data_IF_459463981804
#
_entry.id   IF_459463981804
#
_cell.length_a   1.000
_cell.length_b   1.000
_cell.length_c   1.000
_cell.angle_alpha   90.00
_cell.angle_beta   90.00
_cell.angle_gamma   90.00
#
_symmetry.space_group_name_H-M   'P 1'
#
loop_
_entity.id
_entity.type
_entity.pdbx_description
1 polymer ?
#
# COMPACT_ATOMS: atom_id res chain seq x y z
N UNK A 1 -2.14 -3.90 22.37
CA UNK A 1 -2.20 -5.20 21.17
C UNK A 1 -1.76 -4.16 20.20
N UNK A 2 -0.83 -4.65 19.62
CA UNK A 2 -0.36 -4.27 18.05
C UNK A 2 -1.06 -4.90 17.42
N UNK A 3 -2.48 -4.73 16.48
CA UNK A 3 -2.97 -5.11 15.26
C UNK A 3 -2.63 -5.20 13.61
N UNK A 4 -2.18 -6.45 13.39
CA UNK A 4 -1.57 -6.59 11.83
C UNK A 4 -3.06 -6.69 11.15
N UNK A 5 -4.56 -6.84 11.33
CA UNK A 5 -5.75 -7.29 10.54
C UNK A 5 -6.50 -5.90 9.99
N UNK A 6 -6.84 -5.90 9.32
CA UNK A 6 -8.06 -5.10 9.02
C UNK A 6 -9.18 -4.65 10.00
N UNK A 7 -9.72 -5.35 10.78
CA UNK A 7 -10.71 -5.31 12.03
C UNK A 7 -10.84 -3.86 12.51
N UNK A 8 -9.63 -3.07 12.65
CA UNK A 8 -9.57 -2.12 13.93
C UNK A 8 -9.21 -0.97 12.98
N UNK A 9 -8.21 -0.94 11.65
CA UNK A 9 -7.82 0.57 11.37
C UNK A 9 -8.67 1.78 10.90
N UNK A 10 -9.88 1.66 10.99
CA UNK A 10 -11.06 2.69 10.45
C UNK A 10 -12.10 2.87 11.83
N UNK A 11 -11.84 2.17 13.01
CA UNK A 11 -12.24 2.73 14.32
C UNK A 11 -11.70 4.34 14.61
N UNK A 12 -12.37 5.13 14.89
CA UNK A 12 -12.11 6.54 15.40
C UNK A 12 -11.36 5.89 16.73
N UNK A 13 -11.32 5.65 17.70
CA UNK A 13 -10.67 5.18 18.86
C UNK A 13 -9.64 4.22 19.06
N UNK A 14 -8.71 4.01 17.68
CA UNK A 14 -7.77 2.77 17.38
C UNK A 14 -6.36 3.81 16.37
N UNK A 15 -5.64 4.03 16.64
CA UNK A 15 -4.45 4.75 15.99
C UNK A 15 -4.17 3.87 15.39
N UNK A 16 -4.27 4.60 13.98
CA UNK A 16 -3.42 3.54 12.53
C UNK A 16 -1.80 4.27 12.68
N UNK A 17 -0.91 3.51 12.51
CA UNK A 17 0.49 3.86 12.88
C UNK A 17 1.40 3.25 12.15
N UNK A 18 2.12 4.63 11.34
CA UNK A 18 3.66 4.27 10.98
C UNK A 18 4.71 4.47 11.50
N UNK A 19 5.45 3.74 11.81
CA UNK A 19 6.30 4.46 13.11
C UNK A 19 7.33 5.45 12.62
N UNK A 20 7.54 5.83 11.30
CA UNK A 20 8.28 6.87 10.62
C UNK A 20 7.74 7.86 10.27
N UNK A 21 6.18 8.31 10.52
CA UNK A 21 5.10 8.87 10.13
C UNK A 21 4.35 9.79 10.91
N UNK A 22 3.83 9.06 12.00
CA UNK A 22 2.98 9.59 12.87
C UNK A 22 3.21 8.48 14.26
N UNK A 23 4.43 8.36 14.95
CA UNK A 23 4.64 7.81 16.45
C UNK A 23 4.48 8.51 17.19
N UNK A 24 3.96 9.50 17.85
CA UNK A 24 2.88 9.99 18.65
C UNK A 24 1.63 9.57 18.65
N UNK A 25 1.29 9.22 17.63
CA UNK A 25 -0.35 8.28 18.50
C UNK A 25 -0.21 7.26 18.63
N UNK A 26 1.13 6.65 18.90
CA UNK A 26 0.71 5.11 20.08
C UNK A 26 1.11 6.01 21.67
N UNK A 27 0.55 6.79 22.09
CA UNK A 27 0.37 7.43 23.06
C UNK A 27 -1.31 7.47 23.15
N UNK A 28 -2.09 7.64 21.85
CA UNK A 28 -3.51 7.78 21.94
C UNK A 28 -4.16 6.40 21.53
N UNK A 29 -4.14 5.45 22.44
CA UNK A 29 -4.59 4.25 22.66
C UNK A 29 -5.71 3.65 23.71
N UNK A 30 -6.64 4.50 23.27
CA UNK A 30 -7.72 3.89 24.67
C UNK A 30 -8.53 2.78 24.41
N UNK A 31 -8.29 2.20 23.59
CA UNK A 31 -9.13 0.57 23.89
C UNK A 31 -7.34 -0.28 24.22
N UNK A 32 -6.31 0.40 24.22
CA UNK A 32 -5.12 -0.54 24.52
C UNK A 32 -4.46 -1.00 22.65
N UNK A 33 -5.15 -0.89 21.98
CA UNK A 33 -4.94 -1.36 20.71
C UNK A 33 -4.48 -0.44 19.81
N UNK A 34 -3.14 -0.74 19.05
CA UNK A 34 -2.29 0.29 17.72
C UNK A 34 -2.82 -0.93 16.20
N UNK A 35 -3.85 -0.08 15.51
CA UNK A 35 -3.79 -1.19 14.44
C UNK A 35 -2.50 -0.81 13.43
N UNK A 36 -1.65 -1.83 12.48
CA UNK A 36 -0.65 -1.49 11.60
C UNK A 36 -1.83 -1.11 10.33
N UNK A 37 -1.42 -0.74 9.19
CA UNK A 37 -1.89 -0.10 8.48
C UNK A 37 -1.76 -1.20 6.92
N UNK A 38 -2.34 -1.37 5.97
CA UNK A 38 -1.99 -1.82 4.73
C UNK A 38 -0.83 -2.13 4.27
N UNK A 39 -0.11 -3.07 3.89
CA UNK A 39 1.05 -2.77 3.45
C UNK A 39 1.83 -1.86 1.98
N UNK A 40 1.07 -1.79 1.28
CA UNK A 40 1.21 -0.62 0.44
C UNK A 40 1.00 1.05 0.92
N UNK A 41 0.05 1.04 1.82
CA UNK A 41 -0.16 2.22 2.48
C UNK A 41 0.89 3.29 3.31
N UNK A 42 1.46 1.18 4.12
CA UNK A 42 2.89 2.29 4.73
C UNK A 42 3.74 2.42 4.14
N UNK A 43 4.21 2.00 2.90
CA UNK A 43 5.07 2.03 2.35
C UNK A 43 5.23 4.04 1.32
N UNK A 44 4.64 3.75 0.88
CA UNK A 44 3.52 4.86 0.34
C UNK A 44 3.68 6.43 1.27
N UNK A 45 3.37 6.06 3.32
CA UNK A 45 2.96 7.03 3.64
C UNK A 45 4.66 7.27 4.16
N UNK A 46 5.64 6.26 4.25
CA UNK A 46 6.98 6.84 4.50
C UNK A 46 7.45 7.38 3.38
N UNK A 47 7.26 7.49 2.14
CA UNK A 47 7.92 8.42 1.33
C UNK A 47 6.91 10.02 1.23
N UNK A 48 6.01 9.72 1.37
CA UNK A 48 4.89 10.88 1.08
C UNK A 48 5.34 11.96 2.58
N UNK A 49 5.40 11.36 3.25
CA UNK A 49 4.67 12.63 4.85
C UNK A 49 5.79 13.45 4.90
N UNK A 50 7.13 13.46 4.05
CA UNK A 50 8.22 14.21 4.08
C UNK A 50 7.56 15.39 3.28
N UNK A 51 7.73 15.32 1.99
CA UNK A 51 7.06 15.81 0.87
C UNK A 51 5.57 16.41 1.49
N UNK A 52 4.20 15.60 2.17
CA UNK A 52 2.85 16.85 2.12
C UNK A 52 3.69 17.47 3.43
N UNK A 53 4.65 17.38 4.21
CA UNK A 53 4.84 18.22 5.38
C UNK A 53 5.50 19.38 4.79
N UNK A 54 6.30 19.28 3.37
CA UNK A 54 6.99 20.55 2.99
C UNK A 54 5.76 21.44 1.88
N UNK A 55 5.06 20.63 1.48
CA UNK A 55 4.97 21.14 0.03
C UNK A 55 3.02 20.83 0.08
N UNK A 56 2.35 20.21 0.77
CA UNK A 56 1.31 19.83 0.91
C UNK A 56 0.15 19.30 -0.31
N UNK A 57 0.54 17.76 -0.15
CA UNK A 57 -0.60 17.37 -1.22
C UNK A 57 -1.41 17.22 -1.19
N UNK A 58 -2.01 17.48 -2.45
CA UNK A 58 -3.85 17.77 -2.58
C UNK A 58 -4.38 16.78 -3.59
N UNK A 59 -3.42 15.92 -3.92
CA UNK A 59 -3.91 14.52 -4.92
C UNK A 59 -2.56 13.56 -5.22
N UNK A 60 -3.01 12.37 -4.98
CA UNK A 60 -2.35 10.98 -5.17
C UNK A 60 -2.88 10.60 -6.34
N UNK A 61 -2.18 10.30 -7.48
CA UNK A 61 -2.49 9.12 -8.33
C UNK A 61 -1.36 7.86 -8.54
N UNK A 62 -1.97 6.77 -8.14
CA UNK A 62 -0.77 5.75 -7.40
C UNK A 62 -1.14 4.23 -8.12
N UNK A 63 0.00 3.29 -8.92
CA UNK A 63 -0.57 2.70 -9.38
C UNK A 63 0.48 1.33 -8.50
N UNK A 64 0.06 0.37 -7.82
CA UNK A 64 0.81 -0.26 -6.92
C UNK A 64 1.27 -1.63 -7.93
N UNK A 65 2.30 -2.03 -7.99
CA UNK A 65 2.55 -3.09 -8.46
C UNK A 65 3.38 -4.31 -6.98
N UNK A 66 1.59 -5.06 -6.37
CA UNK A 66 2.00 -5.96 -5.14
C UNK A 66 2.64 -7.55 -5.55
N UNK A 67 3.81 -8.11 -4.76
CA UNK A 67 3.76 -9.56 -4.37
C UNK A 67 3.14 -10.51 -4.25
N UNK A 68 3.43 -11.40 -4.43
CA UNK A 68 2.41 -12.36 -3.99
C UNK A 68 2.66 -12.96 -2.09
N UNK A 69 3.72 -12.40 -2.36
CA UNK A 69 3.93 -12.61 -0.49
C UNK A 69 2.68 -11.55 0.23
N UNK A 70 1.91 -10.92 -0.43
CA UNK A 70 0.83 -10.42 0.44
C UNK A 70 -0.59 -11.14 0.29
N UNK A 71 -0.20 -12.24 -0.17
CA UNK A 71 -1.11 -13.21 -0.24
C UNK A 71 -1.34 -14.59 0.06
N UNK A 72 0.35 -14.09 1.13
CA UNK A 72 0.48 -15.18 2.12
C UNK A 72 0.97 -16.30 1.57
N UNK A 73 1.67 -17.41 1.91
CA UNK A 73 2.45 -18.96 1.70
C UNK A 73 1.97 -19.48 0.52
N UNK A 74 0.38 -19.86 0.14
CA UNK A 74 -0.19 -19.99 -0.39
C UNK A 74 0.05 -19.35 -1.67
N UNK A 75 -0.34 -17.94 -1.70
CA UNK A 75 0.40 -17.48 -3.15
C UNK A 75 1.90 -17.54 -3.66
N UNK A 76 2.90 -16.93 -2.86
CA UNK A 76 4.14 -17.80 -3.15
C UNK A 76 4.27 -19.70 -3.36
N UNK A 77 3.86 -20.31 -2.98
CA UNK A 77 3.63 -21.69 -3.52
C UNK A 77 2.95 -22.00 -4.76
N UNK A 78 1.53 -20.91 -5.23
CA UNK A 78 0.83 -21.25 -6.23
C UNK A 78 2.17 -20.48 -7.48
N UNK A 79 2.54 -19.19 -7.40
CA UNK A 79 3.53 -18.46 -8.42
C UNK A 79 4.87 -19.33 -8.54
N UNK A 80 5.77 -20.38 -7.72
CA UNK A 80 6.15 -21.16 -7.64
C UNK A 80 6.22 -22.07 -8.91
N UNK A 81 5.03 -22.99 -8.06
CA UNK A 81 4.71 -24.25 -8.66
C UNK A 81 4.38 -24.04 -10.37
N UNK A 82 3.30 -22.90 -10.57
CA UNK A 82 2.66 -22.51 -11.97
C UNK A 82 3.70 -22.16 -12.54
N UNK A 83 5.07 -21.22 -12.14
CA UNK A 83 6.43 -20.92 -13.38
C UNK A 83 6.98 -21.98 -13.54
N UNK A 84 6.91 -23.39 -13.16
CA UNK A 84 8.02 -24.64 -12.96
C UNK A 84 7.35 -25.12 -14.02
N UNK A 85 5.90 -25.23 -14.06
CA UNK A 85 4.61 -25.86 -15.08
C UNK A 85 4.76 -25.29 -16.76
N UNK A 86 4.76 -24.39 -16.07
CA UNK A 86 4.63 -23.37 -17.69
C UNK A 86 6.45 -23.38 -18.40
N UNK A 87 7.11 -23.36 -17.93
CA UNK A 87 8.62 -23.92 -18.22
C UNK A 87 8.80 -25.16 -18.94
N UNK A 88 8.19 -25.87 -18.36
CA UNK A 88 7.61 -27.53 -18.54
C UNK A 88 6.57 -27.43 -19.62
N UNK A 89 6.20 -26.70 -20.50
CA UNK A 89 4.64 -26.74 -21.33
C UNK A 89 3.61 -27.55 -20.80
N UNK A 90 3.59 -28.00 -19.03
CA UNK A 90 2.61 -28.56 -18.70
C UNK A 90 1.30 -27.35 -18.41
N UNK A 91 -0.34 -28.07 -18.67
CA UNK A 91 -1.17 -26.95 -18.13
C UNK A 91 -0.80 -26.68 -16.59
N UNK A 92 -1.81 -25.46 -16.11
CA UNK A 92 -1.91 -24.59 -14.59
C UNK A 92 -2.94 -25.33 -14.06
N UNK A 93 -3.50 -25.17 -12.71
CA UNK A 93 -4.64 -25.42 -12.56
C UNK A 93 -4.71 -24.27 -11.12
N UNK A 94 -5.11 -22.55 -11.21
CA UNK A 94 -5.13 -21.70 -10.53
C UNK A 94 -6.08 -22.00 -9.30
N UNK A 95 -5.20 -22.09 -8.01
CA UNK A 95 -5.90 -22.34 -6.89
C UNK A 95 -6.51 -20.88 -5.75
N UNK A 96 -5.26 -20.23 -5.58
CA UNK A 96 -5.34 -19.26 -4.76
C UNK A 96 -5.21 -18.00 -5.50
N UNK A 97 -5.05 -17.86 -6.90
CA UNK A 97 -5.51 -16.36 -7.29
C UNK A 97 -6.45 -16.87 -8.60
N UNK A 98 -7.37 -16.01 -8.96
CA UNK A 98 -8.53 -16.20 -9.92
C UNK A 98 -8.67 -16.93 -10.80
N UNK A 99 -7.10 -16.33 -11.71
CA UNK A 99 -6.40 -16.57 -12.90
C UNK A 99 -5.20 -17.13 -12.73
N UNK A 100 -4.32 -17.65 -13.56
CA UNK A 100 -3.09 -17.58 -13.84
C UNK A 100 -1.83 -16.15 -13.25
N UNK A 101 -1.23 -16.36 -12.10
CA UNK A 101 -0.07 -15.67 -11.87
C UNK A 101 0.85 -15.35 -12.60
N UNK A 102 1.37 -16.51 -12.61
CA UNK A 102 3.00 -16.52 -13.25
C UNK A 102 2.77 -16.13 -14.65
N UNK A 103 3.65 -14.96 -14.74
CA UNK A 103 3.98 -14.55 -16.68
C UNK A 103 2.26 -13.50 -16.55
N UNK A 104 1.77 -13.46 -15.67
CA UNK A 104 0.62 -12.59 -15.79
C UNK A 104 0.42 -11.45 -14.99
N UNK A 105 -0.47 -10.38 -15.17
CA UNK A 105 -0.95 -9.43 -14.19
C UNK A 105 -1.93 -9.63 -13.78
N UNK A 106 -2.37 -9.65 -12.50
CA UNK A 106 -3.91 -8.88 -12.38
C UNK A 106 -4.44 -8.31 -11.81
N UNK A 107 -5.01 -7.08 -11.99
CA UNK A 107 -5.50 -5.49 -11.75
C UNK A 107 -7.15 -6.18 -11.06
N UNK A 108 -6.82 -7.02 -9.93
CA UNK A 108 -7.62 -7.31 -8.92
C UNK A 108 -7.60 -7.72 -7.80
N UNK A 109 -7.25 -6.77 -6.76
CA UNK A 109 -6.81 -7.41 -5.66
C UNK A 109 -8.19 -7.55 -4.29
N UNK A 110 -9.02 -8.76 -3.83
CA UNK A 110 -9.60 -8.14 -2.84
C UNK A 110 -10.90 -7.99 -3.85
N UNK A 111 -12.03 -7.61 -3.02
CA UNK A 111 -13.73 -7.62 -3.48
C UNK A 111 -13.56 -6.00 -4.10
N UNK A 112 -14.48 -6.28 -5.14
CA UNK A 112 -15.19 -5.03 -5.69
C UNK A 112 -15.86 -4.01 -4.64
N UNK A 113 -15.78 -2.85 -4.87
CA UNK A 113 -16.71 -2.38 -3.76
C UNK A 113 -18.49 -1.71 -5.03
N UNK A 114 -19.22 -1.23 -4.23
CA UNK A 114 -20.08 -0.38 -5.32
C UNK A 114 -19.55 0.58 -5.73
N UNK A 115 -18.55 1.81 -5.70
CA UNK A 115 -18.23 2.57 -6.30
C UNK A 115 -16.91 1.74 -7.37
N UNK A 116 -17.04 0.38 -7.50
CA UNK A 116 -15.82 0.14 -8.63
C UNK A 116 -14.35 0.21 -8.65
N UNK A 117 -14.29 0.54 -7.10
CA UNK A 117 -12.97 -0.01 -6.76
C UNK A 117 -12.52 -1.20 -6.06
N UNK A 118 -11.98 -1.56 -6.15
CA UNK A 118 -11.68 -2.94 -5.12
C UNK A 118 -11.23 -2.72 -3.71
N UNK A 119 -11.51 -3.29 -3.03
CA UNK A 119 -11.56 -3.35 -1.23
C UNK A 119 -9.86 -2.69 -0.87
N UNK A 120 -9.17 -3.14 -1.72
CA UNK A 120 -7.35 -3.08 -1.27
C UNK A 120 -7.09 -1.35 -2.03
N UNK A 121 -7.85 -1.20 -3.37
CA UNK A 121 -7.95 0.17 -3.98
C UNK A 121 -8.38 1.17 -2.74
N UNK A 122 -9.61 0.71 -2.44
CA UNK A 122 -10.02 1.56 -1.13
C UNK A 122 -9.36 1.83 0.13
N UNK A 123 -8.70 0.52 0.86
CA UNK A 123 -7.58 0.82 1.88
C UNK A 123 -6.28 2.04 1.80
N UNK A 124 -5.65 2.25 0.47
CA UNK A 124 -5.17 3.13 -0.19
C UNK A 124 -5.72 5.08 0.59
N UNK A 125 -6.80 4.82 -0.10
CA UNK A 125 -7.82 6.36 0.47
C UNK A 125 -7.94 6.30 1.95
N UNK A 126 -8.95 5.31 2.46
CA UNK A 126 -8.82 5.51 3.48
C UNK A 126 -7.29 5.85 4.81
N UNK A 127 -6.62 4.72 4.81
CA UNK A 127 -5.31 4.99 5.49
C UNK A 127 -4.44 6.08 5.19
N UNK A 128 -4.73 6.46 3.86
CA UNK A 128 -3.40 8.07 3.58
C UNK A 128 -4.16 9.10 4.47
N UNK A 129 -5.76 9.10 4.21
CA UNK A 129 -6.70 10.23 4.83
C UNK A 129 -6.49 9.99 6.54
N UNK A 130 -6.88 8.90 7.03
CA UNK A 130 -6.46 9.01 8.10
C UNK A 130 -5.20 9.07 9.33
N UNK A 131 -3.86 8.48 8.46
CA UNK A 131 -2.99 8.69 8.82
C UNK A 131 -2.19 10.02 8.83
N UNK A 132 -2.43 11.02 7.40
CA UNK A 132 -2.22 12.09 7.58
C UNK A 132 -3.15 13.23 8.11
N UNK A 133 -4.57 12.50 8.69
CA UNK A 133 -5.17 13.45 9.05
C UNK A 133 -5.58 14.63 8.70
N UNK A 134 -5.95 13.98 6.93
CA UNK A 134 -6.32 15.14 6.17
C UNK A 134 -7.56 14.18 4.92
N UNK A 135 -8.55 14.43 5.60
CA UNK A 135 -9.93 14.26 3.75
C UNK A 135 -10.11 14.29 3.45
N UNK A 136 -9.43 15.47 2.71
CA UNK A 136 -9.44 16.20 1.23
C UNK A 136 -8.24 16.10 0.27
N UNK A 137 -7.66 15.61 0.94
CA UNK A 137 -6.67 14.73 -0.18
C UNK A 137 -7.31 13.74 -1.05
N UNK A 138 -7.14 13.53 -2.05
CA UNK A 138 -7.68 13.04 -3.45
C UNK A 138 -6.62 12.00 -4.06
N UNK A 139 -7.08 10.60 -3.59
CA UNK A 139 -6.51 9.77 -4.03
C UNK A 139 -7.15 8.83 -5.08
N UNK A 140 -6.42 8.27 -5.72
CA UNK A 140 -7.08 7.76 -6.83
C UNK A 140 -6.03 6.73 -7.14
N UNK A 141 -6.12 5.64 -6.65
CA UNK A 141 -5.40 4.21 -6.82
C UNK A 141 -5.68 3.11 -8.09
N UNK A 142 -4.90 2.56 -8.14
CA UNK A 142 -4.69 1.20 -9.16
C UNK A 142 -3.74 0.11 -8.95
N UNK A 143 -4.74 -0.85 -7.79
CA UNK A 143 -3.61 -2.23 -7.47
C UNK A 143 -3.51 -3.46 -8.22
N UNK A 144 -2.39 -3.63 -8.74
CA UNK A 144 -2.11 -4.70 -9.43
C UNK A 144 -1.13 -5.91 -8.72
N UNK A 145 -1.31 -7.26 -8.39
CA UNK A 145 -0.55 -8.52 -8.31
C UNK A 145 0.16 -8.81 -9.79
N UNK A 146 1.45 -8.76 -9.32
CA UNK A 146 2.60 -9.16 -10.19
C UNK A 146 2.72 -10.16 -9.89
N UNK A 147 3.58 -11.05 -10.55
CA UNK A 147 4.27 -12.20 -10.34
C UNK A 147 5.63 -12.23 -10.01
N UNK A 148 5.58 -11.52 -8.72
CA UNK A 148 7.30 -11.01 -8.01
C UNK A 148 7.01 -11.93 -6.57
N UNK A 149 7.55 -12.63 -6.10
CA UNK A 149 7.56 -13.27 -4.84
C UNK A 149 7.62 -12.64 -4.00
N UNK A 150 8.51 -11.48 -4.09
CA UNK A 150 8.77 -10.51 -2.38
C UNK A 150 8.93 -9.01 -2.92
N UNK A 151 8.37 -7.76 -2.25
CA UNK A 151 8.66 -6.77 -2.15
C UNK A 151 7.27 -6.02 -2.98
N UNK A 152 7.09 -4.87 -2.86
CA UNK A 152 5.98 -4.31 -3.92
C UNK A 152 6.78 -2.78 -4.08
N UNK A 153 6.22 -2.70 -5.45
CA UNK A 153 6.28 -1.36 -6.10
C UNK A 153 4.99 -0.20 -6.33
N UNK A 154 6.20 0.99 -6.56
CA UNK A 154 4.65 1.92 -6.54
C UNK A 154 5.34 3.28 -7.63
N UNK A 155 3.97 3.38 -8.34
CA UNK A 155 4.48 4.45 -9.22
C UNK A 155 3.43 5.23 -8.86
N UNK A 156 4.41 6.80 -8.33
CA UNK A 156 3.14 7.43 -7.65
C UNK A 156 3.66 8.84 -8.66
N UNK A 157 2.17 9.63 -8.62
CA UNK A 157 2.30 11.13 -8.85
C UNK A 157 1.76 11.78 -7.78
N UNK A 158 1.94 13.09 -7.50
CA UNK A 158 1.47 13.70 -6.52
C UNK A 158 1.38 15.41 -7.40
N UNK A 159 0.00 15.89 -6.77
CA UNK A 159 -0.16 17.35 -7.18
C UNK A 159 0.11 18.15 -5.32
N UNK A 160 0.52 19.18 -5.48
CA UNK A 160 1.23 19.73 -4.54
C UNK A 160 0.29 21.53 -4.41
N UNK A 161 0.22 21.70 -3.23
CA UNK A 161 -0.21 23.14 -2.91
C UNK A 161 1.08 23.99 -3.35
N UNK A 162 2.10 23.94 -2.84
CA UNK A 162 3.11 24.96 -2.90
C UNK A 162 4.07 24.03 -3.86
N UNK A 163 5.03 25.01 -4.47
CA UNK A 163 5.94 24.33 -5.33
C UNK A 163 6.68 23.36 -4.95
N UNK A 164 7.40 22.85 -5.61
CA UNK A 164 8.56 21.68 -4.88
C UNK A 164 9.36 21.14 -6.41
N UNK A 165 10.71 21.59 -5.98
CA UNK A 165 11.34 21.11 -7.51
C UNK A 165 11.65 19.49 -7.09
N UNK A 166 12.41 18.97 -8.34
CA UNK A 166 12.91 17.61 -8.09
C UNK A 166 14.01 17.46 -7.22
N UNK A 167 14.92 18.57 -7.33
CA UNK A 167 15.93 18.64 -6.13
C UNK A 167 15.78 18.70 -4.69
N UNK A 168 14.31 19.76 -3.93
CA UNK A 168 13.94 20.02 -2.93
C UNK A 168 13.51 18.60 -2.78
N UNK A 169 12.47 17.84 -3.28
CA UNK A 169 12.02 16.96 -3.33
C UNK A 169 13.03 15.40 -2.61
N UNK A 170 13.83 15.66 -3.56
CA UNK A 170 15.22 14.67 -3.31
C UNK A 170 16.30 15.00 -1.57
N UNK A 171 16.00 16.14 -1.37
CA UNK A 171 16.82 16.31 -0.07
C UNK A 171 16.13 16.37 0.83
N UNK A 172 14.52 16.28 0.78
CA UNK A 172 13.38 15.60 1.79
C UNK A 172 13.37 14.56 2.08
N UNK A 173 13.49 13.46 0.80
CA UNK A 173 13.40 12.16 0.58
C UNK A 173 14.69 11.39 1.70
N UNK A 174 16.29 11.98 1.76
CA UNK A 174 17.69 11.78 1.46
C UNK A 174 17.70 11.91 3.34
N UNK A 175 16.89 12.83 3.65
CA UNK A 175 16.73 13.26 5.15
C UNK A 175 15.65 12.66 6.18
N UNK A 176 14.51 11.89 5.48
CA UNK A 176 13.49 11.51 6.11
C UNK A 176 13.90 9.95 6.77
N UNK A 177 13.13 9.56 7.58
CA UNK A 177 13.46 8.55 8.40
C UNK A 177 12.98 7.42 7.80
N UNK A 178 13.64 5.99 7.31
CA UNK A 178 13.08 4.61 6.51
C UNK A 178 12.95 5.26 4.91
N UNK A 179 13.75 5.90 4.48
CA UNK A 179 13.62 6.36 3.33
C UNK A 179 14.93 6.08 2.62
N UNK A 180 15.74 5.48 1.35
CA UNK A 180 17.14 5.40 0.97
C UNK A 180 16.70 5.79 -0.81
N UNK A 181 17.61 7.06 -1.07
CA UNK A 181 17.28 7.66 -2.18
C UNK A 181 18.45 7.41 -3.31
#
# INVERSE_FOLDING_TARGET
VIDNSSAFRYDDDVPLVVSEVNPEQVGNRPRGIIANPNCSTMQLMVALKPLHDAAKIERINIATYQSVSGAGRSGLEELGVQTGQLLNFQEIDPRKFQVQIAFNLIPQIDEFQPNGFTKEEMKLVWETRKILGDDSIGVNPTVVRVPVFYGHSEAVHIETRDKLSAEQARELLERAPGVEV
#
